data_IF_986856204812
#
_entry.id   IF_986856204812
#
_cell.length_a   1.000
_cell.length_b   1.000
_cell.length_c   1.000
_cell.angle_alpha   90.00
_cell.angle_beta   90.00
_cell.angle_gamma   90.00
#
_symmetry.space_group_name_H-M   'P 1'
#
loop_
_entity.id
_entity.type
_entity.pdbx_description
1 polymer ?
#
# COMPACT_ATOMS: atom_id res chain seq x y z
N UNK A 1 -5.48 54.28 -29.89
CA UNK A 1 -3.99 53.54 -30.26
C UNK A 1 -4.52 51.81 -29.96
N UNK A 2 -5.48 51.00 -31.41
CA UNK A 2 -5.25 49.89 -30.81
C UNK A 2 -4.20 49.02 -31.15
N UNK A 3 -3.78 48.02 -30.31
CA UNK A 3 -2.20 46.96 -30.69
C UNK A 3 -3.22 45.92 -30.82
N UNK A 4 -3.07 44.85 -31.87
CA UNK A 4 -3.53 43.64 -32.60
C UNK A 4 -3.20 42.63 -31.60
N UNK A 5 -4.17 41.49 -31.61
CA UNK A 5 -3.86 40.17 -31.21
C UNK A 5 -3.01 39.53 -32.32
N UNK A 6 -1.78 39.06 -32.36
CA UNK A 6 -1.66 37.82 -32.92
C UNK A 6 -1.63 36.76 -32.20
N UNK A 7 -1.91 35.10 -32.59
CA UNK A 7 -1.87 34.08 -31.82
C UNK A 7 -1.42 32.58 -32.27
N UNK A 8 -0.55 32.47 -31.52
CA UNK A 8 0.38 31.27 -31.87
C UNK A 8 0.08 29.96 -31.15
N UNK A 9 -0.81 28.92 -31.45
CA UNK A 9 -0.84 27.34 -30.79
C UNK A 9 -0.01 26.41 -31.12
N UNK A 10 0.00 25.36 -30.29
CA UNK A 10 1.06 24.26 -29.64
C UNK A 10 2.35 23.76 -30.17
N UNK A 11 3.18 23.66 -29.96
CA UNK A 11 4.46 22.70 -29.89
C UNK A 11 3.94 21.46 -28.98
N UNK A 12 3.61 20.37 -30.17
CA UNK A 12 3.38 18.75 -29.67
C UNK A 12 4.43 18.32 -29.46
N UNK A 13 4.91 17.81 -28.70
CA UNK A 13 5.82 16.62 -28.16
C UNK A 13 5.44 15.63 -28.21
N UNK A 14 5.68 14.65 -29.61
CA UNK A 14 5.17 13.27 -28.89
C UNK A 14 6.73 12.24 -28.71
N UNK A 15 6.95 12.36 -27.19
CA UNK A 15 7.82 10.69 -27.19
C UNK A 15 7.12 9.66 -26.83
N UNK A 16 7.17 8.94 -28.13
CA UNK A 16 7.13 7.19 -28.59
C UNK A 16 8.78 6.63 -27.35
N UNK A 17 8.14 5.93 -26.81
CA UNK A 17 9.26 5.17 -26.28
C UNK A 17 8.79 3.61 -26.13
N UNK A 18 9.39 2.54 -26.55
CA UNK A 18 9.06 1.12 -27.21
C UNK A 18 9.01 0.49 -26.32
N UNK A 19 8.12 -0.58 -25.94
CA UNK A 19 8.17 -1.85 -25.13
C UNK A 19 9.05 -2.64 -25.60
N UNK A 20 9.79 -3.23 -24.83
CA UNK A 20 10.69 -4.47 -25.22
C UNK A 20 10.54 -5.60 -24.34
N UNK A 21 9.84 -6.34 -24.74
CA UNK A 21 9.18 -7.60 -24.44
C UNK A 21 9.95 -8.61 -25.26
N UNK A 22 10.77 -9.57 -24.53
CA UNK A 22 11.54 -10.73 -25.34
C UNK A 22 10.70 -12.07 -24.56
N UNK A 23 10.58 -12.92 -25.36
CA UNK A 23 9.89 -14.23 -25.06
C UNK A 23 11.19 -15.11 -25.35
N UNK A 24 11.19 -15.70 -23.94
CA UNK A 24 12.16 -16.84 -24.00
C UNK A 24 11.99 -18.30 -24.46
N UNK A 25 11.74 -18.92 -25.40
CA UNK A 25 11.25 -19.98 -26.62
C UNK A 25 11.70 -21.29 -25.72
N UNK A 26 10.60 -22.13 -24.84
CA UNK A 26 10.96 -23.52 -24.80
C UNK A 26 11.84 -24.77 -25.51
N UNK A 27 12.53 -25.16 -25.03
CA UNK A 27 13.04 -26.35 -25.98
C UNK A 27 13.11 -27.33 -24.67
N UNK A 28 12.08 -28.45 -25.53
CA UNK A 28 11.87 -29.57 -24.52
C UNK A 28 12.85 -30.55 -25.19
N UNK A 29 13.77 -31.58 -25.05
CA UNK A 29 14.39 -32.48 -25.71
C UNK A 29 14.21 -33.56 -24.67
N UNK A 30 13.50 -34.54 -24.75
CA UNK A 30 13.24 -35.79 -24.55
C UNK A 30 13.92 -37.06 -25.37
N UNK A 31 15.15 -37.32 -24.12
CA UNK A 31 16.05 -38.72 -24.75
C UNK A 31 15.53 -39.86 -23.72
N UNK A 32 15.07 -40.60 -24.45
CA UNK A 32 14.78 -42.09 -23.47
C UNK A 32 15.91 -42.76 -23.81
N UNK A 33 16.44 -43.62 -23.19
CA UNK A 33 17.13 -45.54 -22.72
C UNK A 33 17.46 -45.46 -21.72
N UNK A 34 17.06 -46.38 -20.69
CA UNK A 34 16.94 -47.52 -21.48
C UNK A 34 17.40 -48.63 -19.92
N UNK A 35 16.84 -49.46 -19.19
CA UNK A 35 16.97 -50.25 -18.23
C UNK A 35 17.80 -51.39 -18.06
N UNK A 36 18.62 -51.24 -16.73
CA UNK A 36 19.44 -52.41 -16.65
C UNK A 36 19.09 -52.10 -15.19
N UNK A 37 18.82 -53.83 -14.87
CA UNK A 37 17.66 -54.10 -13.13
C UNK A 37 19.80 -54.73 -13.21
N UNK A 38 19.97 -54.46 -11.43
CA UNK A 38 21.00 -55.64 -10.92
C UNK A 38 20.20 -55.39 -9.29
N UNK A 39 19.33 -56.61 -9.37
CA UNK A 39 18.97 -57.45 -7.71
C UNK A 39 20.30 -57.46 -7.33
N UNK A 40 20.25 -57.84 -5.49
CA UNK A 40 21.00 -58.93 -4.87
C UNK A 40 21.44 -58.54 -3.20
N UNK A 41 20.90 -59.30 -2.38
CA UNK A 41 19.86 -59.08 -1.35
C UNK A 41 20.77 -58.85 0.22
N UNK A 42 20.08 -58.65 1.78
CA UNK A 42 19.81 -59.20 2.76
C UNK A 42 21.15 -59.11 3.74
N UNK A 43 19.86 -58.27 4.33
CA UNK A 43 20.82 -58.91 6.58
C UNK A 43 21.95 -58.47 7.50
N UNK A 44 21.66 -57.10 7.78
CA UNK A 44 22.94 -57.65 9.68
C UNK A 44 22.61 -56.26 9.98
N UNK A 45 21.82 -55.37 11.36
CA UNK A 45 21.75 -55.56 12.70
C UNK A 45 22.08 -54.21 12.82
N UNK A 46 21.61 -54.14 14.21
CA UNK A 46 21.50 -53.06 15.06
C UNK A 46 22.61 -52.09 15.37
N UNK A 47 22.58 -50.86 15.59
CA UNK A 47 22.73 -50.69 16.92
C UNK A 47 22.54 -49.04 16.84
N UNK A 48 21.95 -48.56 18.19
CA UNK A 48 21.59 -47.45 18.49
C UNK A 48 22.30 -45.99 18.84
N UNK A 49 22.35 -44.91 18.06
CA UNK A 49 22.28 -43.62 18.84
C UNK A 49 22.34 -42.51 17.87
N UNK A 50 21.47 -41.60 18.18
CA UNK A 50 21.66 -40.05 17.70
C UNK A 50 22.04 -39.59 16.69
N UNK A 51 21.53 -39.29 15.67
CA UNK A 51 21.57 -37.51 15.50
C UNK A 51 20.61 -37.24 14.84
N UNK A 52 20.06 -36.40 14.97
CA UNK A 52 18.82 -35.60 13.82
C UNK A 52 19.26 -34.99 12.61
N UNK A 53 19.12 -35.12 11.52
CA UNK A 53 19.20 -34.57 10.18
C UNK A 53 18.22 -33.91 9.43
N UNK A 54 17.68 -33.11 10.03
CA UNK A 54 17.19 -31.90 8.40
C UNK A 54 15.64 -32.42 8.16
N UNK A 55 14.94 -32.31 8.64
CA UNK A 55 13.37 -32.15 7.72
C UNK A 55 12.78 -30.39 8.26
N UNK A 56 13.56 -29.65 7.38
CA UNK A 56 12.80 -28.71 7.09
C UNK A 56 13.39 -27.47 6.01
N UNK A 57 12.50 -27.40 5.01
CA UNK A 57 13.47 -26.40 3.86
C UNK A 57 11.77 -26.17 3.27
N UNK A 58 10.80 -26.28 3.36
CA UNK A 58 9.66 -25.18 2.77
C UNK A 58 9.11 -24.00 4.18
N UNK A 59 8.92 -23.35 3.81
CA UNK A 59 7.93 -21.88 4.16
C UNK A 59 8.52 -21.13 5.28
N UNK A 60 9.91 -20.69 5.08
CA UNK A 60 10.64 -18.94 5.90
C UNK A 60 11.09 -18.38 5.60
N UNK A 61 10.46 -17.82 4.12
CA UNK A 61 9.95 -16.41 3.95
C UNK A 61 8.90 -15.35 3.53
N UNK A 62 8.25 -16.10 3.84
CA UNK A 62 6.87 -14.66 3.96
C UNK A 62 6.56 -14.40 5.73
N UNK A 63 7.02 -14.90 6.29
CA UNK A 63 6.93 -14.09 7.95
C UNK A 63 7.40 -12.91 8.40
N UNK A 64 9.22 -12.97 8.03
CA UNK A 64 9.40 -11.36 8.34
C UNK A 64 8.86 -10.36 7.93
N UNK A 65 8.55 -10.36 6.75
CA UNK A 65 8.19 -8.66 5.89
C UNK A 65 6.97 -8.62 6.46
N UNK A 66 5.50 -9.68 7.08
CA UNK A 66 4.18 -9.71 7.55
C UNK A 66 4.18 -9.13 9.19
N UNK A 67 5.63 -9.72 9.67
CA UNK A 67 5.48 -9.22 11.17
C UNK A 67 6.05 -7.46 11.12
N UNK A 68 7.28 -6.75 10.51
CA UNK A 68 7.46 -5.64 9.69
C UNK A 68 6.44 -5.11 9.67
N UNK A 69 5.68 -5.24 9.05
CA UNK A 69 4.74 -4.56 8.16
C UNK A 69 3.47 -3.83 9.29
N UNK A 70 3.26 -5.00 9.87
CA UNK A 70 2.10 -4.77 11.10
C UNK A 70 2.84 -3.41 11.94
N UNK A 71 4.03 -3.65 12.42
CA UNK A 71 4.64 -2.53 13.59
C UNK A 71 4.55 -0.97 12.38
N UNK A 72 4.71 -1.11 11.48
CA UNK A 72 5.08 0.26 10.84
C UNK A 72 3.27 0.67 10.55
N UNK A 73 1.99 -0.43 9.90
CA UNK A 73 1.19 0.46 10.27
C UNK A 73 0.01 0.94 11.33
N UNK A 74 1.01 -0.02 12.55
CA UNK A 74 0.61 0.94 14.29
C UNK A 74 1.12 2.09 14.20
N UNK A 75 2.09 2.11 13.65
CA UNK A 75 3.01 3.50 14.11
C UNK A 75 2.99 4.59 13.08
N UNK A 76 2.40 3.96 11.48
CA UNK A 76 1.81 4.95 10.96
C UNK A 76 0.70 5.99 11.28
N UNK A 77 -0.25 4.98 11.84
CA UNK A 77 -1.40 5.70 12.13
C UNK A 77 -1.55 6.95 13.52
N UNK A 78 -0.83 6.54 14.68
CA UNK A 78 0.39 7.57 15.26
C UNK A 78 0.64 8.65 14.90
N UNK A 79 1.52 8.25 13.90
CA UNK A 79 2.19 9.38 13.25
C UNK A 79 1.67 10.65 12.46
N UNK A 80 0.25 9.79 11.79
CA UNK A 80 -0.81 10.65 10.88
C UNK A 80 -1.26 11.85 11.90
N UNK A 81 -1.76 11.35 13.07
CA UNK A 81 -2.23 12.26 14.10
C UNK A 81 -1.85 13.39 14.37
N UNK A 82 -0.47 13.16 14.67
CA UNK A 82 0.78 14.83 14.72
C UNK A 82 0.83 15.74 13.36
N UNK A 83 0.24 15.28 12.32
CA UNK A 83 -0.02 16.19 11.46
C UNK A 83 -1.09 17.31 11.51
N UNK A 84 -2.58 16.62 12.64
CA UNK A 84 -3.73 17.11 12.38
C UNK A 84 -4.02 18.82 12.50
N UNK A 85 -4.71 19.75 12.06
CA UNK A 85 -4.53 21.15 11.54
C UNK A 85 -3.88 21.46 11.01
N UNK A 86 -2.34 20.73 10.67
CA UNK A 86 -1.66 21.49 9.44
C UNK A 86 -2.12 22.38 8.06
N UNK A 87 -2.22 23.46 7.94
CA UNK A 87 -2.70 24.05 6.83
C UNK A 87 -2.70 23.51 5.82
N UNK A 88 -3.18 23.64 4.84
CA UNK A 88 -3.54 23.06 3.63
C UNK A 88 -2.65 24.09 2.72
N UNK A 89 -2.02 23.81 1.71
CA UNK A 89 -1.27 24.54 1.15
C UNK A 89 -0.64 24.23 -0.30
N UNK A 90 -1.38 24.05 -1.08
CA UNK A 90 -1.55 23.97 -2.93
C UNK A 90 0.28 23.62 -3.67
N UNK A 91 0.44 21.99 -3.90
CA UNK A 91 1.84 21.90 -4.04
C UNK A 91 2.45 21.72 -3.08
N UNK A 92 1.90 21.85 -2.17
CA UNK A 92 2.84 21.49 -0.85
C UNK A 92 2.92 20.21 -0.16
N UNK A 93 4.37 19.77 -0.12
CA UNK A 93 4.57 18.29 0.53
C UNK A 93 5.85 18.15 1.62
N UNK A 94 5.85 19.45 2.63
CA UNK A 94 6.27 19.30 4.29
C UNK A 94 4.99 19.69 5.22
N UNK A 95 5.92 19.64 6.29
CA UNK A 95 5.24 19.98 7.49
C UNK A 95 4.76 21.62 7.88
N UNK A 96 5.24 21.93 6.80
CA UNK A 96 4.90 24.09 7.11
C UNK A 96 3.68 23.77 6.22
N UNK A 97 3.18 22.80 5.45
CA UNK A 97 2.02 22.59 4.70
C UNK A 97 1.37 21.54 3.51
N UNK A 98 0.97 21.01 3.70
CA UNK A 98 0.56 20.09 2.88
C UNK A 98 -0.88 19.81 1.87
N UNK A 99 -0.51 19.86 0.46
CA UNK A 99 -1.75 19.67 -0.67
C UNK A 99 -2.33 17.91 0.12
N UNK A 100 -3.46 17.96 -0.81
CA UNK A 100 -4.10 16.16 -0.48
C UNK A 100 -3.48 15.31 -0.39
N UNK A 101 -2.24 15.17 -1.82
CA UNK A 101 -1.41 14.18 -2.48
C UNK A 101 -0.32 14.47 -1.76
N UNK A 102 0.23 15.44 -1.82
CA UNK A 102 1.43 15.68 -1.05
C UNK A 102 1.96 15.26 0.41
N UNK A 103 0.58 15.55 0.99
CA UNK A 103 0.09 14.49 2.88
C UNK A 103 0.49 13.29 2.47
N UNK A 104 0.16 12.40 1.34
CA UNK A 104 -0.40 10.86 1.43
C UNK A 104 1.05 10.68 1.20
N UNK A 105 1.83 11.32 -0.16
CA UNK A 105 3.22 11.05 -0.41
C UNK A 105 4.02 11.30 0.90
N UNK A 106 3.72 12.31 1.35
CA UNK A 106 4.62 12.07 2.82
C UNK A 106 4.81 10.98 3.57
N UNK A 107 3.53 10.67 4.26
CA UNK A 107 3.10 9.67 4.92
C UNK A 107 3.82 8.46 4.48
N UNK A 108 3.57 7.72 3.42
CA UNK A 108 4.05 6.84 2.95
C UNK A 108 5.08 6.77 2.45
N UNK A 109 5.90 8.02 2.28
CA UNK A 109 7.35 7.54 2.57
C UNK A 109 7.76 7.39 3.60
N UNK A 110 7.87 8.45 4.29
CA UNK A 110 7.70 8.66 5.66
C UNK A 110 7.51 6.67 6.88
N UNK A 111 6.98 5.86 6.23
CA UNK A 111 6.05 4.66 7.41
C UNK A 111 6.76 3.67 6.43
N UNK A 112 6.61 3.79 4.76
CA UNK A 112 6.70 2.31 4.02
C UNK A 112 8.27 2.55 3.04
N UNK A 113 8.74 3.96 3.15
CA UNK A 113 9.65 4.28 2.36
C UNK A 113 9.53 3.99 0.51
N UNK A 114 7.96 4.43 -0.10
CA UNK A 114 7.26 3.94 -0.67
C UNK A 114 6.78 5.76 -1.33
N UNK A 115 7.98 5.64 -2.74
CA UNK A 115 7.62 6.83 -3.04
C UNK A 115 6.20 6.89 -4.68
N UNK A 116 5.04 7.57 -3.99
CA UNK A 116 4.29 7.53 -4.14
C UNK A 116 3.89 8.91 -5.64
N UNK A 117 3.33 8.66 -7.09
CA UNK A 117 3.31 9.55 -7.84
C UNK A 117 2.43 11.33 -7.04
N UNK A 118 3.23 12.24 -8.08
CA UNK A 118 3.05 13.58 -7.13
C UNK A 118 1.30 14.11 -7.23
N UNK A 119 0.60 13.49 -8.18
CA UNK A 119 -1.21 13.78 -8.88
C UNK A 119 -1.93 12.50 -7.79
N UNK A 120 -2.89 12.93 -7.12
CA UNK A 120 -4.05 11.72 -7.03
C UNK A 120 -4.34 11.20 -8.15
N UNK A 121 -4.53 11.85 -9.10
CA UNK A 121 -4.89 10.76 -10.20
C UNK A 121 -4.33 9.84 -10.70
N UNK A 122 -3.07 10.46 -10.64
CA UNK A 122 -1.53 9.13 -11.11
C UNK A 122 -1.76 8.18 -10.18
N UNK A 123 -2.47 8.51 -8.86
CA UNK A 123 -2.06 7.47 -7.43
C UNK A 123 -3.18 6.43 -7.22
N UNK A 124 -4.64 6.98 -8.09
CA UNK A 124 -5.94 5.97 -8.68
C UNK A 124 -5.65 5.37 -9.79
N UNK A 125 -4.24 5.37 -10.64
CA UNK A 125 -3.62 4.39 -11.65
C UNK A 125 -3.06 3.43 -10.77
N UNK A 126 -2.23 3.32 -9.79
CA UNK A 126 -1.24 2.59 -9.30
C UNK A 126 -1.99 1.44 -7.98
N UNK A 127 -1.52 -0.01 -8.04
CA UNK A 127 -2.07 -0.63 -7.29
C UNK A 127 -3.61 -1.45 -7.72
N UNK A 128 -3.93 -2.30 -6.58
CA UNK A 128 -5.15 -2.73 -6.88
C UNK A 128 -6.13 -2.11 -6.58
N UNK A 129 -7.48 -1.77 -7.35
CA UNK A 129 -8.62 -1.60 -7.13
C UNK A 129 -9.64 -2.46 -5.75
N UNK A 130 -9.83 -1.24 -5.39
CA UNK A 130 -10.29 -2.04 -3.71
C UNK A 130 -12.24 -1.38 -3.63
N UNK A 131 -12.93 -1.80 -3.37
CA UNK A 131 -14.51 -1.93 -3.93
C UNK A 131 -14.81 -1.23 -2.32
N UNK A 132 -15.79 -0.35 -2.35
CA UNK A 132 -16.06 0.87 -1.12
C UNK A 132 -16.43 -0.34 0.03
N UNK A 133 -16.58 -1.53 -0.18
CA UNK A 133 -17.86 -2.39 1.30
C UNK A 133 -16.10 -3.28 1.72
N UNK A 134 -14.76 -3.20 0.68
CA UNK A 134 -13.67 -3.84 0.76
C UNK A 134 -12.62 -3.26 1.48
N UNK A 135 -12.94 -2.17 1.69
CA UNK A 135 -11.47 -0.96 2.47
C UNK A 135 -11.08 -1.35 3.60
N UNK A 136 -9.67 -1.14 4.04
CA UNK A 136 -8.99 -1.95 4.72
C UNK A 136 -7.88 -0.57 5.01
N UNK A 137 -7.99 -0.33 6.71
CA UNK A 137 -7.15 1.02 7.01
C UNK A 137 -5.66 0.62 6.22
N UNK A 138 -5.28 2.12 5.85
CA UNK A 138 -4.14 1.94 4.77
C UNK A 138 -4.63 1.98 3.34
N UNK A 139 -5.64 1.88 3.20
CA UNK A 139 -6.14 2.20 1.64
C UNK A 139 -6.27 2.81 1.15
N UNK A 140 -6.04 3.62 -0.08
CA UNK A 140 -6.22 5.75 -0.46
C UNK A 140 -7.26 5.20 -0.95
N UNK A 141 -8.20 6.08 -0.94
CA UNK A 141 -9.72 6.46 -1.00
C UNK A 141 -9.72 7.93 -1.92
N UNK A 142 -10.36 8.07 -3.30
CA UNK A 142 -10.23 9.54 -4.42
C UNK A 142 -12.04 9.92 -4.40
N UNK A 143 -11.42 10.92 -4.75
CA UNK A 143 -12.50 11.85 -5.10
C UNK A 143 -12.71 12.78 -5.70
N UNK A 144 -13.96 13.11 -6.66
CA UNK A 144 -14.01 13.97 -7.31
C UNK A 144 -14.53 15.70 -6.99
N UNK A 145 -13.95 16.08 -6.20
CA UNK A 145 -14.36 17.35 -5.75
C UNK A 145 -14.68 18.64 -5.57
N UNK A 146 -14.17 18.63 -7.57
CA UNK A 146 -14.54 19.87 -8.66
C UNK A 146 -14.17 19.19 -9.98
N UNK A 147 -15.74 19.04 -10.38
CA UNK A 147 -15.65 18.29 -11.83
C UNK A 147 -15.39 17.21 -11.87
N UNK A 148 -15.24 16.72 -13.35
CA UNK A 148 -15.22 15.25 -13.18
C UNK A 148 -14.64 14.11 -13.39
N UNK A 149 -12.82 14.65 -12.50
CA UNK A 149 -12.01 14.24 -12.49
C UNK A 149 -11.47 13.76 -11.16
N UNK A 150 -10.72 12.77 -11.07
CA UNK A 150 -9.84 12.77 -9.27
C UNK A 150 -9.29 13.61 -9.23
N UNK A 151 -9.45 14.50 -8.06
CA UNK A 151 -8.69 15.76 -7.60
C UNK A 151 -8.56 15.78 -6.03
N UNK A 152 -8.89 14.76 -5.46
CA UNK A 152 -8.90 14.86 -3.79
C UNK A 152 -8.55 12.94 -3.72
N UNK A 153 -7.77 12.83 -3.03
CA UNK A 153 -6.94 11.83 -2.15
C UNK A 153 -7.15 11.69 -0.48
N UNK A 154 -7.76 11.07 0.01
CA UNK A 154 -7.25 10.93 1.71
C UNK A 154 -6.96 9.29 2.09
N UNK A 155 -6.73 8.90 2.82
CA UNK A 155 -5.59 8.16 3.62
C UNK A 155 -7.02 7.25 4.49
N UNK A 156 -7.53 6.31 4.42
CA UNK A 156 -8.94 5.44 5.02
C UNK A 156 -8.26 4.63 6.21
N UNK A 157 -8.65 5.09 7.31
CA UNK A 157 -8.18 4.40 8.76
C UNK A 157 -9.21 3.77 9.36
N UNK A 158 -10.41 2.93 8.72
CA UNK A 158 -11.34 2.07 9.27
C UNK A 158 -12.42 3.00 9.42
N UNK A 159 -13.59 2.33 9.70
CA UNK A 159 -15.13 2.58 10.68
C UNK A 159 -15.57 3.82 9.85
N UNK A 160 -15.45 3.73 8.34
CA UNK A 160 -16.10 4.86 7.11
C UNK A 160 -15.39 5.87 7.31
N UNK A 161 -14.44 5.95 7.87
CA UNK A 161 -13.15 7.32 8.50
C UNK A 161 -11.82 7.35 7.51
N UNK A 162 -11.86 8.69 7.28
CA UNK A 162 -10.57 8.88 6.63
C UNK A 162 -9.92 10.11 6.64
N UNK A 163 -8.60 9.80 6.49
CA UNK A 163 -7.55 11.04 6.74
C UNK A 163 -7.23 11.87 5.86
N UNK A 164 -7.58 13.71 5.50
CA UNK A 164 -7.26 13.97 4.53
C UNK A 164 -6.57 15.65 4.61
N UNK A 165 -6.18 16.15 3.71
CA UNK A 165 -5.59 17.91 3.80
C UNK A 165 -7.22 18.44 2.92
N UNK A 166 -7.81 18.86 4.02
CA UNK A 166 -8.73 19.73 3.64
C UNK A 166 -8.34 21.18 3.25
N UNK A 167 -9.20 21.71 2.24
CA UNK A 167 -8.67 23.36 2.20
C UNK A 167 -9.11 24.64 2.93
N UNK A 168 -10.07 24.11 3.58
CA UNK A 168 -10.51 24.79 5.64
C UNK A 168 -9.77 24.85 6.48
N UNK A 169 -9.60 23.15 6.66
CA UNK A 169 -9.17 22.78 8.09
C UNK A 169 -7.76 22.49 8.08
N UNK A 170 -6.63 22.40 7.08
CA UNK A 170 -5.87 21.56 6.98
C UNK A 170 -6.24 20.38 7.24
N UNK A 171 -4.85 19.34 7.90
CA UNK A 171 -5.07 17.51 8.03
C UNK A 171 -6.12 17.10 9.26
N UNK A 172 -7.44 16.32 8.42
CA UNK A 172 -8.47 16.64 9.46
C UNK A 172 -8.90 14.97 8.88
N UNK A 173 -9.70 14.68 9.54
CA UNK A 173 -10.77 13.38 9.51
C UNK A 173 -12.46 13.72 9.33
N UNK A 174 -12.58 13.41 7.53
CA UNK A 174 -14.07 13.34 7.80
C UNK A 174 -14.25 11.58 7.46
N UNK A 175 -15.86 11.71 7.66
CA UNK A 175 -16.80 10.52 7.26
C UNK A 175 -16.66 10.06 5.51
N UNK A 176 -16.33 9.05 5.04
CA UNK A 176 -17.22 8.83 3.84
C UNK A 176 -18.38 8.40 3.46
N UNK A 177 -19.54 8.49 4.82
CA UNK A 177 -21.00 8.33 4.67
C UNK A 177 -21.34 9.57 4.23
N UNK A 178 -20.37 10.87 5.06
CA UNK A 178 -21.26 11.79 4.81
C UNK A 178 -21.47 12.25 3.21
N UNK A 179 -22.89 12.96 3.36
CA UNK A 179 -23.22 12.81 2.50
C UNK A 179 -22.17 13.94 1.19
N UNK A 180 -21.69 15.23 1.64
CA UNK A 180 -20.73 15.31 0.56
C UNK A 180 -19.84 14.34 0.08
N UNK A 181 -18.76 13.60 0.58
CA UNK A 181 -17.97 12.83 0.14
C UNK A 181 -18.62 11.68 -0.30
N UNK A 182 -19.80 10.99 0.25
CA UNK A 182 -20.42 9.79 -0.37
C UNK A 182 -20.67 9.94 -1.71
N UNK A 183 -21.30 11.51 -2.05
CA UNK A 183 -21.54 11.51 -3.45
C UNK A 183 -19.95 11.35 -4.29
N UNK A 184 -19.22 12.10 -3.88
CA UNK A 184 -17.63 12.19 -4.55
C UNK A 184 -17.30 10.98 -5.01
N UNK A 185 -16.81 10.26 -3.90
CA UNK A 185 -16.24 8.84 -3.77
C UNK A 185 -16.35 8.24 -5.09
N UNK A 186 -15.02 8.03 -5.73
CA UNK A 186 -14.30 7.94 -7.31
C UNK A 186 -13.93 6.15 -7.43
N UNK A 187 -13.13 6.26 -6.12
CA UNK A 187 -12.92 4.50 -5.97
C UNK A 187 -11.76 4.54 -5.17
N UNK A 188 -10.81 3.43 -4.88
CA UNK A 188 -10.28 2.80 -3.54
C UNK A 188 -8.81 2.07 -4.38
N UNK A 189 -8.00 1.98 -3.71
CA UNK A 189 -6.54 1.37 -3.74
C UNK A 189 -5.88 0.96 -2.74
N UNK A 190 -5.39 -0.07 -2.98
CA UNK A 190 -4.85 -0.76 -2.04
C UNK A 190 -3.14 -0.91 -2.39
N UNK A 191 -2.52 -0.38 -1.76
CA UNK A 191 -0.70 -0.07 -1.75
C UNK A 191 -0.04 -1.43 -1.52
N UNK A 192 -0.36 -1.71 -0.08
CA UNK A 192 0.07 -2.34 0.80
C UNK A 192 -0.71 -3.84 1.03
N UNK A 193 -0.25 -5.42 0.72
CA UNK A 193 -0.22 -6.65 0.93
C UNK A 193 -0.51 -6.95 2.29
N UNK A 194 -1.46 -6.17 3.07
CA UNK A 194 -1.44 -6.63 4.61
C UNK A 194 -2.54 -7.20 5.58
N UNK A 195 -2.70 -8.72 5.58
CA UNK A 195 -3.73 -9.17 5.87
C UNK A 195 -4.94 -8.18 6.77
N UNK A 196 -6.02 -7.72 7.19
CA UNK A 196 -6.95 -6.53 7.29
C UNK A 196 -6.88 -7.48 8.82
N UNK A 197 -6.99 -8.63 9.52
CA UNK A 197 -7.18 -9.08 11.20
C UNK A 197 -6.05 -8.79 11.61
N UNK A 198 -4.88 -8.59 10.72
CA UNK A 198 -3.95 -8.04 11.51
C UNK A 198 -3.62 -6.77 11.46
N UNK A 199 -4.28 -5.49 11.43
CA UNK A 199 -4.26 -4.02 11.74
C UNK A 199 -4.79 -3.70 12.69
N UNK A 200 -4.38 -2.91 13.45
CA UNK A 200 -4.67 -2.31 14.76
C UNK A 200 -5.65 -1.52 14.53
N UNK A 201 -7.14 -1.53 15.09
CA UNK A 201 -8.28 -1.53 15.45
C UNK A 201 -8.19 0.39 15.57
N UNK A 202 -8.51 1.44 14.62
CA UNK A 202 -7.88 2.52 15.67
C UNK A 202 -9.30 3.08 16.18
N UNK A 203 -10.26 2.39 16.29
CA UNK A 203 -11.70 2.10 17.31
C UNK A 203 -11.70 1.51 18.86
N UNK A 204 -10.85 0.60 18.64
CA UNK A 204 -10.35 0.01 20.42
C UNK A 204 -10.04 1.61 20.83
N UNK A 205 -10.99 1.79 21.40
CA UNK A 205 -10.13 3.41 22.70
C UNK A 205 -9.33 2.38 23.71
N UNK A 206 -8.23 2.60 24.11
CA UNK A 206 -7.22 1.87 24.86
C UNK A 206 -7.90 1.80 26.12
N UNK A 207 -7.80 -0.05 25.86
CA UNK A 207 -8.49 -0.80 26.98
C UNK A 207 -7.57 -0.45 28.14
N UNK A 208 -7.67 0.41 29.12
CA UNK A 208 -7.11 0.59 30.64
C UNK A 208 -7.28 -0.70 31.10
N UNK A 209 -6.66 -1.52 30.76
CA UNK A 209 -6.56 -2.83 31.56
C UNK A 209 -5.56 -3.58 31.57
N UNK A 210 -3.90 -3.28 31.51
CA UNK A 210 -3.00 -4.08 32.30
C UNK A 210 -2.88 -3.86 33.49
N UNK A 211 -3.58 -4.34 34.49
CA UNK A 211 -2.47 -5.63 35.45
C UNK A 211 -1.51 -5.16 35.74
N UNK A 212 -1.04 -4.25 36.97
CA UNK A 212 -0.31 -4.23 37.85
C UNK A 212 -0.19 -5.54 38.88
N UNK A 213 0.65 -6.60 38.15
CA UNK A 213 1.44 -7.81 39.31
C UNK A 213 2.75 -8.05 38.62
N UNK A 214 3.47 -7.23 39.53
CA UNK A 214 5.12 -7.58 39.15
C UNK A 214 4.89 -8.40 40.61
N UNK A 215 5.88 -9.24 40.33
CA UNK A 215 6.66 -9.91 41.64
C UNK A 215 7.73 -10.13 42.01
N UNK A 216 7.75 -10.00 43.13
CA UNK A 216 9.12 -9.93 44.15
C UNK A 216 8.80 -10.37 45.52
#
# INVERSE_FOLDING_TARGET
MPLQHTFEQPLRINIALKNRFKPFRFIALCLTVSSLQFAHPSTALCDSTADAVVKEQLTTKGSEHAHQSFGHMGSFFSDVTHYFGTRYRFGGETAKGFDCSGFVRFMYDKAFNMQLPRSSREMSAIGNKVGKNDLQPGDLVFFQTHGHQINHVGIFIGNDTFIHSSLSKGITEDRLKQSYFDKRFAGAVRLLNVPSEKLPNPSAKPDATTDLTEPS
#
